data_IF_642491613965
#
_entry.id   IF_642491613965
#
_cell.length_a   1.000
_cell.length_b   1.000
_cell.length_c   1.000
_cell.angle_alpha   90.00
_cell.angle_beta   90.00
_cell.angle_gamma   90.00
#
_symmetry.space_group_name_H-M   'P 1'
#
loop_
_entity.id
_entity.type
_entity.pdbx_description
1 polymer ?
#
# COMPACT_ATOMS: atom_id res chain seq x y z
N UNK A 1 19.86 6.03 2.84
CA UNK A 1 18.89 4.64 3.37
C UNK A 1 19.07 3.33 3.21
N UNK A 2 18.97 3.28 4.69
CA UNK A 2 19.40 1.27 4.30
C UNK A 2 18.32 0.62 4.91
N UNK A 3 18.41 -0.49 4.24
CA UNK A 3 17.23 -1.54 4.08
C UNK A 3 17.37 -2.63 4.97
N UNK A 4 16.78 -3.46 5.66
CA UNK A 4 16.90 -4.19 6.98
C UNK A 4 16.02 -5.27 7.20
N UNK A 5 16.14 -6.42 7.53
CA UNK A 5 14.78 -7.26 7.68
C UNK A 5 15.33 -7.53 9.63
N UNK A 6 14.29 -7.22 10.69
CA UNK A 6 14.31 -7.13 11.73
C UNK A 6 14.19 -8.77 12.39
N UNK A 7 12.94 -8.93 11.47
CA UNK A 7 12.13 -10.41 11.45
C UNK A 7 11.44 -11.00 10.53
N UNK A 8 10.84 -11.62 9.94
CA UNK A 8 10.32 -11.74 8.46
C UNK A 8 9.33 -10.72 8.11
N UNK A 9 8.21 -10.32 9.34
CA UNK A 9 7.19 -8.95 8.89
C UNK A 9 7.93 -8.04 9.12
N UNK A 10 8.88 -7.22 9.51
CA UNK A 10 9.25 -6.26 10.05
C UNK A 10 10.88 -5.60 9.46
N UNK A 11 10.09 -4.55 8.65
CA UNK A 11 11.25 -4.05 7.55
C UNK A 11 11.95 -2.91 8.19
N UNK A 12 12.91 -2.38 8.30
CA UNK A 12 13.67 -1.41 8.79
C UNK A 12 14.56 -0.42 7.47
N UNK A 13 13.95 0.88 7.94
CA UNK A 13 14.87 1.54 7.00
C UNK A 13 15.27 2.55 7.91
N UNK A 14 16.88 2.91 7.95
CA UNK A 14 17.62 3.43 8.41
C UNK A 14 17.96 4.76 7.54
N UNK A 15 18.16 6.11 7.88
CA UNK A 15 17.97 7.41 7.60
C UNK A 15 19.29 7.77 8.62
N UNK A 16 20.09 7.93 7.99
CA UNK A 16 21.69 8.66 8.66
C UNK A 16 21.45 9.95 8.25
N UNK A 17 22.22 10.77 9.07
CA UNK A 17 22.75 12.13 8.97
C UNK A 17 21.50 12.81 8.66
N UNK A 18 20.43 12.67 8.99
CA UNK A 18 19.46 13.80 9.02
C UNK A 18 19.64 14.91 9.51
N UNK A 19 19.52 15.98 8.68
CA UNK A 19 20.12 17.40 8.97
C UNK A 19 18.86 18.63 8.85
N UNK A 20 19.09 19.75 8.63
CA UNK A 20 17.83 20.51 8.84
C UNK A 20 17.85 21.13 7.18
N UNK A 21 16.46 20.60 6.65
CA UNK A 21 16.05 20.44 5.44
C UNK A 21 16.35 19.33 4.80
N UNK A 22 16.18 18.38 5.76
CA UNK A 22 16.18 16.64 4.83
C UNK A 22 15.19 16.64 5.29
N UNK A 23 14.54 15.96 4.27
CA UNK A 23 12.96 15.57 3.63
C UNK A 23 13.16 13.93 3.10
N UNK A 24 12.26 13.05 3.19
CA UNK A 24 12.24 11.63 2.08
C UNK A 24 10.19 12.11 2.31
N UNK A 25 9.93 11.30 0.63
CA UNK A 25 8.61 11.12 0.66
C UNK A 25 8.63 9.37 0.49
N UNK A 26 7.47 9.06 1.02
CA UNK A 26 6.35 7.81 0.60
C UNK A 26 5.75 7.23 0.45
N UNK A 27 5.17 6.70 -1.54
CA UNK A 27 3.90 6.46 -1.62
C UNK A 27 3.38 5.30 -1.21
N UNK A 28 2.43 5.63 -0.41
CA UNK A 28 1.48 4.53 0.54
C UNK A 28 0.16 4.42 -0.62
N UNK A 29 0.01 2.85 -1.60
CA UNK A 29 -0.81 2.27 -2.37
C UNK A 29 -1.00 1.00 -2.02
N UNK A 30 -2.13 0.66 -2.44
CA UNK A 30 -2.84 -0.66 -1.98
C UNK A 30 -3.78 -0.87 -3.32
N UNK A 31 -4.44 -2.10 -3.50
CA UNK A 31 -5.46 -2.17 -4.75
C UNK A 31 -5.04 -1.31 -6.08
N UNK A 32 -4.22 -2.43 -6.26
CA UNK A 32 -3.83 -1.50 -7.79
C UNK A 32 -4.42 -2.18 -9.14
N UNK A 33 -4.97 -3.42 -8.85
CA UNK A 33 -5.92 -4.24 -10.20
C UNK A 33 -5.18 -3.92 -11.19
N UNK A 34 -3.95 -4.33 -11.23
CA UNK A 34 -3.22 -3.63 -12.72
C UNK A 34 -4.09 -4.39 -13.68
N UNK A 35 -4.20 -5.71 -13.48
CA UNK A 35 -4.87 -6.66 -14.82
C UNK A 35 -6.39 -6.44 -15.62
N UNK A 36 -6.73 -5.42 -14.27
CA UNK A 36 -8.01 -5.43 -13.99
C UNK A 36 -8.48 -4.20 -15.62
N UNK A 37 -9.66 -4.58 -16.53
CA UNK A 37 -10.35 -3.35 -17.30
C UNK A 37 -10.37 -2.24 -16.86
N UNK A 38 -10.75 -2.27 -15.72
CA UNK A 38 -11.25 -0.77 -14.56
C UNK A 38 -10.02 -0.23 -13.92
N UNK A 39 -9.00 -0.89 -14.12
CA UNK A 39 -7.89 -0.31 -13.54
C UNK A 39 -7.40 1.38 -14.38
N UNK A 40 -7.49 2.41 -13.36
CA UNK A 40 -6.66 3.70 -13.91
C UNK A 40 -5.43 3.74 -13.77
N UNK A 41 -4.88 2.83 -15.06
CA UNK A 41 -3.43 3.17 -15.20
C UNK A 41 -3.22 4.32 -15.35
N UNK A 42 -3.66 5.33 -15.80
CA UNK A 42 -2.99 6.80 -15.73
C UNK A 42 -2.78 7.43 -14.51
N UNK A 43 -4.07 7.72 -14.30
CA UNK A 43 -3.45 7.68 -12.70
C UNK A 43 -2.09 7.58 -11.70
N UNK A 44 -2.03 5.74 -12.28
CA UNK A 44 -1.19 5.33 -11.48
C UNK A 44 0.51 5.61 -11.77
N UNK A 45 0.00 5.58 -13.10
CA UNK A 45 1.17 6.39 -14.02
C UNK A 45 1.63 7.46 -13.48
N UNK A 46 1.06 8.37 -13.65
CA UNK A 46 0.98 9.98 -13.03
C UNK A 46 1.23 9.87 -11.70
N UNK A 47 1.53 9.13 -10.77
CA UNK A 47 1.87 8.90 -9.29
C UNK A 47 3.41 8.51 -9.23
N UNK A 48 3.55 7.71 -10.50
CA UNK A 48 5.27 6.68 -10.77
C UNK A 48 5.69 8.39 -11.11
N UNK A 49 5.02 9.38 -12.31
CA UNK A 49 6.15 9.87 -12.21
C UNK A 49 6.17 11.19 -11.03
N UNK A 50 5.35 11.28 -10.58
CA UNK A 50 5.32 12.33 -9.06
C UNK A 50 6.68 11.49 -8.09
N UNK A 51 6.13 10.33 -7.62
CA UNK A 51 7.39 9.84 -7.05
C UNK A 51 8.65 9.56 -7.55
N UNK A 52 9.00 9.73 -8.65
CA UNK A 52 10.32 9.91 -9.60
C UNK A 52 10.88 11.26 -9.07
N UNK A 53 10.13 12.55 -9.25
CA UNK A 53 10.07 13.76 -9.25
C UNK A 53 10.73 13.94 -7.58
N UNK A 54 9.58 13.49 -6.94
CA UNK A 54 9.90 13.65 -4.98
C UNK A 54 11.46 12.76 -4.86
N UNK A 55 11.88 12.41 -5.60
CA UNK A 55 12.96 10.94 -5.18
C UNK A 55 11.83 10.14 -3.84
N UNK A 56 10.56 9.42 -4.34
CA UNK A 56 9.99 9.15 -3.33
C UNK A 56 9.92 7.65 -3.61
N UNK A 57 9.79 6.46 -2.48
CA UNK A 57 9.95 5.30 -2.65
C UNK A 57 8.48 4.80 -2.28
N UNK A 58 7.80 3.21 -2.74
CA UNK A 58 6.43 2.77 -2.94
C UNK A 58 7.01 1.63 -1.79
N UNK A 59 5.42 2.31 -0.66
CA UNK A 59 5.40 1.19 0.04
C UNK A 59 3.53 0.48 -0.19
N UNK A 60 3.74 -1.05 -0.81
CA UNK A 60 2.14 -1.11 -1.52
C UNK A 60 2.02 -2.18 -0.52
N UNK A 61 0.68 -2.41 -0.11
CA UNK A 61 -0.01 -3.22 1.07
C UNK A 61 -0.93 -4.10 -0.04
N UNK A 62 -0.95 -4.28 -0.97
CA UNK A 62 -1.27 -6.06 -1.65
C UNK A 62 -2.38 -5.35 -2.57
N UNK A 63 -3.07 -6.32 -3.18
CA UNK A 63 -3.78 -6.36 -4.73
C UNK A 63 -3.39 -5.25 -5.46
N UNK A 64 -1.90 -6.01 -5.99
CA UNK A 64 -1.16 -5.72 -7.05
C UNK A 64 -1.93 -5.86 -8.10
N UNK A 65 -2.69 -7.38 -8.33
CA UNK A 65 -3.71 -7.97 -9.30
C UNK A 65 -4.79 -7.99 -8.89
N UNK A 66 -5.71 -8.13 -9.72
CA UNK A 66 -7.05 -8.62 -9.57
C UNK A 66 -7.15 -10.13 -10.07
N UNK A 67 -6.57 -10.76 -10.88
CA UNK A 67 -6.45 -11.96 -11.12
C UNK A 67 -8.09 -13.06 -11.41
N UNK A 68 -8.39 -12.33 -11.58
CA UNK A 68 -10.08 -12.37 -11.96
C UNK A 68 -10.29 -13.88 -12.96
N UNK A 69 -9.34 -14.66 -13.33
CA UNK A 69 -9.48 -15.50 -14.69
C UNK A 69 -9.43 -16.73 -13.65
N UNK A 70 -8.62 -17.53 -12.26
CA UNK A 70 -8.80 -18.56 -11.84
C UNK A 70 -10.35 -19.22 -11.88
N UNK A 71 -9.51 -20.23 -12.44
CA UNK A 71 -10.59 -21.60 -12.93
C UNK A 71 -11.31 -22.05 -11.77
N UNK A 72 -10.86 -21.99 -10.50
CA UNK A 72 -11.47 -22.02 -8.60
C UNK A 72 -11.66 -20.98 -8.07
N UNK A 73 -11.31 -19.51 -8.79
CA UNK A 73 -11.89 -18.86 -7.67
C UNK A 73 -13.27 -18.60 -8.38
N UNK A 74 -14.22 -17.96 -6.94
CA UNK A 74 -15.79 -18.12 -6.81
C UNK A 74 -15.87 -16.38 -7.69
N UNK A 75 -14.97 -15.51 -7.59
CA UNK A 75 -15.18 -14.43 -8.07
C UNK A 75 -14.63 -14.46 -9.62
N UNK A 76 -14.46 -15.23 -10.43
CA UNK A 76 -13.97 -15.32 -11.82
C UNK A 76 -15.19 -14.21 -12.61
N UNK A 77 -14.51 -13.45 -13.04
CA UNK A 77 -15.34 -12.36 -13.97
C UNK A 77 -14.29 -12.02 -15.23
N UNK A 78 -14.73 -12.84 -16.28
CA UNK A 78 -13.72 -12.83 -17.91
C UNK A 78 -14.23 -10.99 -18.19
N UNK A 79 -15.32 -10.43 -17.64
CA UNK A 79 -15.59 -8.90 -18.63
C UNK A 79 -14.42 -7.95 -17.74
N UNK A 80 -13.82 -8.37 -16.87
CA UNK A 80 -13.34 -7.49 -15.98
C UNK A 80 -11.63 -7.50 -16.47
N UNK A 81 -11.58 -8.48 -17.07
CA UNK A 81 -10.27 -8.83 -17.84
C UNK A 81 -9.91 -7.88 -18.69
N UNK A 82 -8.12 -7.17 -19.21
CA UNK A 82 -8.05 -6.60 -20.18
C UNK A 82 -7.63 -7.64 -21.52
N UNK A 83 -8.42 -7.53 -22.64
CA UNK A 83 -8.64 -8.11 -24.00
C UNK A 83 -6.76 -8.96 -24.11
N UNK A 84 -5.58 -8.00 -23.57
CA UNK A 84 -4.71 -8.03 -23.99
C UNK A 84 -3.87 -9.56 -23.25
N UNK A 85 -4.60 -10.24 -21.98
CA UNK A 85 -4.44 -10.48 -21.24
C UNK A 85 -5.19 -12.41 -21.47
N UNK A 86 -6.59 -12.27 -22.00
CA UNK A 86 -7.09 -13.64 -22.46
C UNK A 86 -6.07 -14.07 -23.35
N UNK A 87 -5.31 -14.76 -22.45
CA UNK A 87 -4.27 -16.24 -23.13
C UNK A 87 -4.22 -17.16 -21.99
N UNK A 88 -3.54 -18.28 -22.50
CA UNK A 88 -3.41 -19.20 -22.00
C UNK A 88 -2.56 -19.50 -20.97
N UNK A 89 -1.18 -18.60 -21.05
CA UNK A 89 -0.32 -18.20 -19.79
C UNK A 89 -0.71 -16.69 -19.27
N UNK A 90 -1.94 -16.60 -18.30
CA UNK A 90 -2.47 -15.80 -18.02
C UNK A 90 -1.96 -14.40 -17.14
N UNK A 91 -1.22 -15.49 -16.00
CA UNK A 91 -0.54 -15.14 -14.97
C UNK A 91 0.90 -14.94 -15.26
N UNK A 92 1.11 -15.20 -16.31
CA UNK A 92 2.72 -14.88 -16.98
C UNK A 92 2.56 -13.77 -17.85
N UNK A 93 1.47 -13.61 -18.16
CA UNK A 93 1.53 -12.27 -19.03
C UNK A 93 0.81 -10.74 -18.62
N UNK A 94 0.57 -10.89 -17.60
CA UNK A 94 0.62 -9.97 -16.29
C UNK A 94 1.23 -9.93 -15.77
N UNK A 95 2.16 -10.87 -15.18
CA UNK A 95 3.49 -10.15 -14.68
C UNK A 95 4.42 -9.87 -15.68
N UNK A 96 4.53 -9.94 -16.64
CA UNK A 96 5.83 -9.73 -18.14
C UNK A 96 5.27 -8.23 -18.35
N UNK A 97 3.95 -8.49 -18.69
CA UNK A 97 3.71 -6.76 -18.87
C UNK A 97 3.88 -5.72 -17.58
N UNK A 98 3.51 -6.29 -16.53
CA UNK A 98 3.91 -5.31 -15.08
C UNK A 98 5.27 -5.04 -14.96
N UNK A 99 6.26 -5.91 -15.34
CA UNK A 99 7.77 -5.64 -15.44
C UNK A 99 8.06 -5.18 -16.41
N UNK A 100 7.65 -5.20 -17.01
CA UNK A 100 8.22 -4.31 -18.51
C UNK A 100 7.69 -2.93 -18.45
N UNK A 101 6.57 -2.49 -17.69
CA UNK A 101 5.77 -1.64 -17.60
C UNK A 101 6.27 -0.28 -16.67
N UNK A 102 7.05 -1.18 -15.43
CA UNK A 102 7.15 -0.73 -14.20
C UNK A 102 8.80 -0.64 -13.76
N UNK A 103 9.19 -1.43 -14.85
CA UNK A 103 10.78 -1.47 -15.18
C UNK A 103 11.82 0.12 -15.07
N UNK A 104 10.81 1.06 -15.70
CA UNK A 104 11.51 2.82 -15.68
C UNK A 104 11.70 3.21 -13.99
N UNK A 105 11.05 2.81 -13.17
CA UNK A 105 10.12 3.02 -12.28
C UNK A 105 10.87 1.68 -10.54
N UNK A 106 11.23 1.00 -11.03
CA UNK A 106 11.70 -0.01 -10.76
C UNK A 106 12.26 0.56 -9.05
N UNK A 107 13.31 1.18 -9.51
CA UNK A 107 13.91 1.74 -8.17
C UNK A 107 12.94 2.17 -6.97
N UNK A 108 12.48 2.73 -7.58
CA UNK A 108 10.76 3.30 -6.13
C UNK A 108 10.26 2.50 -5.87
N UNK A 109 10.31 1.32 -6.04
CA UNK A 109 9.36 0.47 -5.58
C UNK A 109 10.41 -0.30 -4.00
N UNK A 110 9.56 -0.09 -2.67
CA UNK A 110 10.40 -0.77 -1.42
C UNK A 110 10.04 -1.78 -1.35
N UNK A 111 8.75 -1.97 -1.11
CA UNK A 111 8.24 -3.17 -0.22
C UNK A 111 6.54 -2.99 -1.34
N UNK A 112 6.66 -4.43 -1.43
CA UNK A 112 5.26 -4.85 -1.77
C UNK A 112 4.56 -6.20 -1.15
N UNK A 113 3.40 -5.79 -0.24
CA UNK A 113 2.82 -6.50 0.36
C UNK A 113 1.98 -7.65 -0.44
N UNK A 114 0.78 -8.15 0.19
CA UNK A 114 -0.30 -9.25 -0.51
C UNK A 114 -1.42 -8.72 0.03
N UNK A 115 -2.48 -9.10 -0.85
CA UNK A 115 -4.01 -9.00 -0.69
C UNK A 115 -4.67 -10.33 -0.75
N UNK A 116 -6.02 -10.24 -0.77
CA UNK A 116 -6.52 -11.56 -0.40
C UNK A 116 -6.62 -12.08 -2.09
N UNK A 117 -6.37 -11.36 -3.27
CA UNK A 117 -6.20 -12.09 -4.19
C UNK A 117 -5.16 -12.83 -4.70
N UNK A 118 -3.96 -11.95 -4.22
CA UNK A 118 -2.38 -12.77 -4.57
C UNK A 118 -3.01 -13.53 -3.75
N UNK A 119 -2.94 -14.09 -2.31
CA UNK A 119 -2.89 -15.43 -1.26
C UNK A 119 -4.42 -16.12 -2.49
N UNK A 120 -5.70 -15.94 -2.85
CA UNK A 120 -6.27 -16.89 -3.38
C UNK A 120 -5.56 -17.76 -4.86
N UNK A 121 -4.92 -16.74 -5.44
CA UNK A 121 -4.25 -17.14 -6.82
C UNK A 121 -3.02 -18.55 -6.11
N UNK A 122 -2.57 -17.85 -4.86
CA UNK A 122 -1.22 -18.77 -4.61
C UNK A 122 -1.68 -20.25 -4.30
N UNK A 123 -2.74 -19.97 -2.90
CA UNK A 123 -3.74 -20.84 -2.70
C UNK A 123 -4.53 -22.03 -3.40
N UNK A 124 -4.79 -21.37 -4.47
CA UNK A 124 -5.91 -22.07 -5.52
C UNK A 124 -5.04 -22.96 -7.01
N UNK A 125 -4.09 -22.17 -7.11
CA UNK A 125 -3.11 -22.45 -8.29
C UNK A 125 -1.76 -22.73 -8.21
N UNK A 126 -1.33 -22.95 -6.96
CA UNK A 126 0.25 -22.53 -6.64
C UNK A 126 1.06 -21.87 -6.93
N UNK A 127 0.66 -20.78 -7.69
CA UNK A 127 1.40 -20.04 -8.10
C UNK A 127 1.46 -18.41 -7.53
N UNK A 128 2.86 -18.65 -7.54
CA UNK A 128 3.23 -16.72 -6.41
C UNK A 128 3.59 -15.84 -7.38
N UNK A 129 2.30 -15.17 -8.06
CA UNK A 129 2.50 -13.77 -8.72
C UNK A 129 3.38 -12.84 -8.28
N UNK A 130 3.10 -12.50 -7.12
CA UNK A 130 4.28 -11.00 -6.13
C UNK A 130 5.64 -11.35 -5.73
N UNK A 131 5.58 -12.75 -6.09
CA UNK A 131 7.07 -13.54 -6.32
C UNK A 131 7.78 -12.96 -7.28
N UNK A 132 6.63 -13.51 -8.30
CA UNK A 132 7.15 -13.33 -9.93
C UNK A 132 7.83 -11.60 -10.14
N UNK A 133 6.62 -10.94 -9.79
CA UNK A 133 6.53 -9.33 -10.15
C UNK A 133 7.95 -9.15 -9.11
N UNK A 134 8.14 -8.74 -8.17
CA UNK A 134 9.10 -8.69 -7.06
C UNK A 134 10.77 -9.06 -7.78
N UNK A 135 10.38 -10.47 -8.21
CA UNK A 135 12.30 -11.02 -9.14
C UNK A 135 12.20 -10.21 -10.01
N UNK A 136 11.20 -9.95 -11.16
CA UNK A 136 11.24 -9.19 -12.01
C UNK A 136 11.65 -7.50 -11.93
N UNK A 137 10.93 -7.27 -11.10
CA UNK A 137 11.61 -5.56 -10.41
C UNK A 137 13.02 -5.51 -9.98
N UNK A 138 13.17 -7.10 -9.09
CA UNK A 138 14.91 -6.74 -8.53
C UNK A 138 16.19 -6.76 -10.38
N UNK A 139 15.82 -7.91 -10.93
CA UNK A 139 16.08 -7.39 -12.68
C UNK A 139 16.40 -6.23 -12.97
N UNK A 140 15.73 -5.76 -12.95
CA UNK A 140 15.18 -4.22 -13.13
C UNK A 140 15.98 -3.04 -12.37
N UNK A 141 16.75 -3.31 -11.78
CA UNK A 141 17.08 -2.77 -10.66
C UNK A 141 16.92 -2.54 -8.86
N UNK A 142 15.41 -2.78 -8.79
CA UNK A 142 14.94 -2.74 -7.74
C UNK A 142 15.78 -2.98 -6.40
N UNK A 143 15.54 -3.00 -5.17
CA UNK A 143 15.52 -3.56 -3.81
C UNK A 143 14.00 -3.78 -3.30
N UNK A 144 13.51 -3.89 -3.90
CA UNK A 144 11.92 -4.21 -3.65
C UNK A 144 11.90 -5.52 -2.97
N UNK A 145 11.50 -5.27 -1.26
CA UNK A 145 11.01 -6.35 -0.36
C UNK A 145 9.83 -6.39 -0.52
N UNK A 146 9.89 -7.94 -0.22
CA UNK A 146 8.38 -8.86 -0.54
C UNK A 146 7.63 -9.12 0.68
N UNK A 147 6.55 -8.26 1.20
CA UNK A 147 6.21 -8.00 2.36
C UNK A 147 4.89 -9.56 2.20
N UNK A 148 4.41 -9.69 3.59
CA UNK A 148 2.88 -10.57 4.06
C UNK A 148 1.95 -9.77 3.46
N UNK A 149 0.70 -10.50 4.16
CA UNK A 149 -0.83 -9.65 4.24
C UNK A 149 -1.38 -8.80 5.21
N UNK A 150 0.33 -8.83 6.43
CA UNK A 150 0.45 -7.59 7.33
C UNK A 150 1.88 -7.62 7.68
N UNK A 151 2.07 -6.78 8.07
CA UNK A 151 3.45 -6.53 8.82
C UNK A 151 3.86 -4.81 9.49
N UNK A 152 4.93 -4.74 9.20
CA UNK A 152 5.89 -3.40 9.45
C UNK A 152 6.71 -2.87 8.94
N UNK A 153 6.66 -1.42 8.75
CA UNK A 153 7.94 -0.83 8.23
C UNK A 153 8.56 0.10 9.46
N UNK A 154 9.37 0.07 9.74
CA UNK A 154 10.09 0.90 10.82
C UNK A 154 10.81 1.85 10.31
N UNK A 155 10.62 3.12 10.14
CA UNK A 155 11.70 4.41 9.91
C UNK A 155 12.54 5.02 11.22
N UNK A 156 13.70 5.09 11.02
CA UNK A 156 15.02 5.28 11.84
C UNK A 156 15.69 6.42 11.47
N UNK A 157 15.35 7.27 12.10
CA UNK A 157 16.15 8.74 11.82
C UNK A 157 17.51 8.95 12.50
N UNK A 158 18.41 9.03 12.58
CA UNK A 158 19.84 9.46 13.46
C UNK A 158 19.85 10.93 13.02
N UNK A 159 19.94 11.43 13.92
CA UNK A 159 20.67 12.84 13.93
C UNK A 159 21.39 13.41 15.06
N UNK A 160 22.80 13.13 14.31
CA UNK A 160 23.77 12.92 15.66
C UNK A 160 23.98 11.37 16.09
N UNK A 161 23.87 11.72 17.57
CA UNK A 161 23.54 10.47 18.85
C UNK A 161 21.79 10.48 19.29
N UNK A 162 21.28 11.15 18.58
CA UNK A 162 19.64 10.98 18.57
C UNK A 162 19.00 10.25 18.02
N UNK A 163 18.12 9.50 17.92
CA UNK A 163 17.21 8.76 17.21
C UNK A 163 16.13 8.60 17.61
N UNK A 164 15.53 8.67 16.55
CA UNK A 164 13.83 9.00 16.52
C UNK A 164 13.43 7.99 15.57
N UNK A 165 12.59 7.13 16.39
CA UNK A 165 11.93 5.79 15.65
C UNK A 165 9.75 6.34 15.09
N UNK A 166 9.68 5.92 14.01
CA UNK A 166 8.36 5.84 13.61
C UNK A 166 7.80 4.66 13.06
N UNK A 167 7.01 4.33 13.57
CA UNK A 167 6.08 2.90 13.09
C UNK A 167 5.05 2.57 12.07
N UNK A 168 5.08 1.67 11.00
CA UNK A 168 3.80 2.05 10.54
C UNK A 168 3.35 0.43 10.54
N UNK A 169 2.29 0.21 10.80
CA UNK A 169 1.87 -0.83 10.52
C UNK A 169 0.90 -0.94 9.71
N UNK A 170 1.05 -2.28 8.22
CA UNK A 170 0.20 -2.60 7.42
C UNK A 170 -0.35 -3.59 7.45
N UNK A 171 -1.69 -3.66 6.98
CA UNK A 171 -2.67 -4.95 6.91
C UNK A 171 -3.68 -4.56 5.72
N UNK A 172 -3.35 -5.43 5.16
CA UNK A 172 -4.03 -5.38 3.66
C UNK A 172 -5.30 -5.29 3.81
N UNK A 173 -6.16 -5.74 5.17
CA UNK A 173 -7.67 -5.60 4.92
C UNK A 173 -8.41 -6.77 5.21
N UNK A 174 -9.73 -6.75 5.73
CA UNK A 174 -10.59 -7.93 5.15
C UNK A 174 -12.37 -7.48 5.60
N UNK A 175 -13.07 -8.40 4.30
CA UNK A 175 -14.36 -8.20 4.67
C UNK A 175 -14.96 -6.68 4.26
N UNK A 176 -16.48 -6.18 3.93
CA UNK A 176 -16.39 -5.31 3.45
C UNK A 176 -16.46 -4.03 4.24
N UNK A 177 -16.31 -2.93 3.81
CA UNK A 177 -16.81 -1.91 4.16
C UNK A 177 -18.40 -1.06 3.95
N UNK A 178 -19.24 -0.64 5.24
CA UNK A 178 -20.55 0.05 5.06
C UNK A 178 -20.61 1.40 4.25
N UNK A 179 -21.53 1.57 3.85
CA UNK A 179 -21.77 2.82 2.89
C UNK A 179 -21.34 4.09 3.83
N UNK A 180 -21.96 3.86 5.10
CA UNK A 180 -21.79 5.06 5.84
C UNK A 180 -20.22 5.09 6.62
N UNK A 181 -19.84 3.59 7.68
CA UNK A 181 -19.20 3.65 7.87
C UNK A 181 -17.28 3.20 7.17
N UNK A 182 -17.70 3.42 6.08
CA UNK A 182 -16.14 3.03 4.84
C UNK A 182 -15.39 2.43 5.38
N UNK A 183 -15.33 1.62 6.00
CA UNK A 183 -14.18 0.90 7.23
C UNK A 183 -13.54 0.95 8.05
N UNK A 184 -14.33 2.62 8.37
CA UNK A 184 -13.49 3.21 9.87
C UNK A 184 -13.59 2.34 10.89
N UNK A 185 -15.14 1.71 11.12
CA UNK A 185 -14.73 0.85 12.12
C UNK A 185 -13.86 -0.30 12.43
N UNK A 186 -14.14 -0.76 11.24
CA UNK A 186 -12.79 -1.94 11.14
C UNK A 186 -11.31 -1.73 11.34
N UNK A 187 -11.33 -0.50 10.63
CA UNK A 187 -9.83 0.07 11.05
C UNK A 187 -9.15 0.07 12.38
N UNK A 188 -10.49 1.27 12.92
CA UNK A 188 -9.90 1.53 14.45
C UNK A 188 -10.24 0.23 15.55
N UNK A 189 -10.78 -1.10 14.84
CA UNK A 189 -10.94 -2.32 15.61
C UNK A 189 -9.57 -3.25 15.81
N UNK A 190 -8.22 -2.71 15.06
CA UNK A 190 -7.10 -2.94 14.84
C UNK A 190 -6.18 -1.67 15.63
N UNK A 191 -6.95 -0.87 15.99
CA UNK A 191 -6.12 0.05 17.32
C UNK A 191 -6.01 -0.72 18.57
N UNK A 192 -7.24 -1.92 18.56
CA UNK A 192 -7.60 -2.86 20.06
C UNK A 192 -6.51 -3.51 20.31
N UNK A 193 -5.90 -3.99 19.12
CA UNK A 193 -4.35 -5.21 19.22
C UNK A 193 -3.53 -4.75 18.63
N UNK A 194 -3.47 -3.73 18.11
CA UNK A 194 -1.97 -3.00 17.73
C UNK A 194 -1.08 -1.98 18.20
N UNK A 195 -0.65 -1.83 18.89
CA UNK A 195 0.53 -1.28 19.83
C UNK A 195 1.52 -0.34 19.42
N UNK A 196 1.52 1.02 19.61
CA UNK A 196 2.90 1.43 19.62
C UNK A 196 3.11 1.90 17.64
N UNK A 197 2.28 1.88 16.91
CA UNK A 197 1.90 2.56 15.49
C UNK A 197 1.63 3.84 15.89
N UNK A 198 2.79 4.50 15.25
CA UNK A 198 2.62 6.12 14.51
C UNK A 198 1.56 5.82 13.61
N UNK A 199 1.28 5.46 12.51
CA UNK A 199 0.45 4.92 10.77
C UNK A 199 0.29 3.48 11.26
N UNK A 200 -1.28 3.17 11.16
CA UNK A 200 -2.13 1.71 10.76
C UNK A 200 -2.08 2.44 8.79
N UNK A 201 -2.30 1.28 8.32
CA UNK A 201 -2.43 1.75 6.62
C UNK A 201 -3.37 0.09 6.65
N UNK A 202 -4.36 0.26 5.75
CA UNK A 202 -5.41 -0.64 5.05
C UNK A 202 -5.51 -0.26 3.78
N UNK A 203 -6.17 -1.36 3.03
CA UNK A 203 -6.63 -0.91 1.42
C UNK A 203 -7.84 -1.91 1.64
N UNK A 204 -8.00 -2.86 0.45
CA UNK A 204 -9.31 -3.32 0.25
C UNK A 204 -10.48 -3.36 0.22
N UNK A 205 -11.09 -2.18 1.16
CA UNK A 205 -12.65 -1.75 0.79
C UNK A 205 -12.53 -0.71 -0.33
N UNK A 206 -11.23 0.01 -0.70
CA UNK A 206 -11.38 0.72 -2.13
C UNK A 206 -11.70 2.19 -1.31
N UNK A 207 -11.56 2.59 -0.44
CA UNK A 207 -12.13 3.64 0.40
C UNK A 207 -10.65 4.70 0.58
N UNK A 208 -10.93 5.75 0.78
CA UNK A 208 -9.73 6.43 0.77
C UNK A 208 -10.15 7.51 2.01
N UNK A 209 -9.05 7.70 3.09
CA UNK A 209 -9.49 8.29 3.94
C UNK A 209 -8.37 8.40 5.48
N UNK A 210 -8.36 9.37 6.19
CA UNK A 210 -7.11 9.66 6.70
C UNK A 210 -7.46 9.89 7.80
N UNK A 211 -7.38 9.50 9.56
CA UNK A 211 -8.57 9.77 10.56
C UNK A 211 -7.29 8.99 11.55
N UNK A 212 -7.06 10.76 12.13
CA UNK A 212 -6.13 10.88 12.84
C UNK A 212 -6.64 10.75 14.75
N UNK A 213 -5.98 9.85 15.49
CA UNK A 213 -6.46 9.32 16.66
C UNK A 213 -5.68 9.91 17.87
N UNK A 214 -5.81 10.18 18.80
CA UNK A 214 -4.95 10.85 19.99
C UNK A 214 -5.01 10.06 20.88
N UNK A 215 -3.87 8.91 21.32
CA UNK A 215 -3.87 7.90 22.24
C UNK A 215 -3.07 8.63 23.49
N UNK A 216 -3.34 7.80 24.59
CA UNK A 216 -2.50 7.87 26.19
C UNK A 216 -1.87 6.59 26.28
N UNK A 217 -0.76 6.96 27.28
CA UNK A 217 0.21 5.97 27.87
C UNK A 217 0.84 6.63 28.75
N UNK A 218 1.48 5.69 29.63
CA UNK A 218 2.31 6.20 30.57
C UNK A 218 3.81 5.85 30.05
N UNK A 219 4.74 6.53 30.39
CA UNK A 219 5.70 6.21 29.81
C UNK A 219 6.85 5.71 30.96
N UNK A 220 7.80 5.42 30.75
CA UNK A 220 8.81 4.42 31.75
C UNK A 220 9.41 5.08 33.15
N UNK A 221 8.81 6.51 32.96
CA UNK A 221 9.13 7.36 33.91
C UNK A 221 8.27 7.50 34.79
N UNK A 222 7.09 7.21 34.84
CA UNK A 222 5.68 6.97 35.29
C UNK A 222 4.73 8.57 34.83
N UNK A 223 5.62 9.08 33.67
CA UNK A 223 4.51 10.55 33.40
C UNK A 223 3.35 9.81 32.22
N UNK A 224 2.10 10.59 31.90
CA UNK A 224 1.56 10.80 31.32
C UNK A 224 1.98 11.47 29.76
N UNK A 225 2.19 10.44 28.89
CA UNK A 225 2.48 11.44 27.64
C UNK A 225 1.15 10.82 26.39
N UNK A 226 0.93 11.87 25.67
CA UNK A 226 0.29 11.90 24.74
C UNK A 226 0.81 11.57 23.32
N UNK A 227 0.16 10.61 22.37
CA UNK A 227 0.62 10.30 20.69
C UNK A 227 -0.26 10.16 19.85
N UNK A 228 -0.08 10.83 18.74
CA UNK A 228 -1.01 10.52 17.65
C UNK A 228 -1.12 9.37 16.63
N UNK A 229 -1.92 8.30 16.65
CA UNK A 229 -1.52 7.42 15.57
C UNK A 229 -2.56 7.98 14.50
N UNK A 230 -2.38 7.52 13.26
CA UNK A 230 -2.92 7.91 11.73
C UNK A 230 -3.65 6.44 11.49
N UNK A 231 -4.81 6.62 10.97
CA UNK A 231 -5.30 5.69 10.66
C UNK A 231 -5.86 5.82 8.91
N UNK A 232 -5.30 5.31 7.82
CA UNK A 232 -5.83 5.74 6.83
C UNK A 232 -6.04 4.36 5.92
N UNK A 233 -7.07 4.68 5.36
CA UNK A 233 -7.43 3.25 4.19
C UNK A 233 -6.86 4.10 3.24
N UNK A 234 -6.16 3.58 1.59
CA UNK A 234 -5.00 4.16 0.66
C UNK A 234 -5.98 4.16 -0.20
N UNK A 235 -7.28 3.60 -0.58
CA UNK A 235 -8.08 4.06 -2.17
C UNK A 235 -7.77 2.62 -2.67
N UNK A 236 -7.96 3.11 -4.15
CA UNK A 236 -8.14 2.21 -5.45
C UNK A 236 -7.31 2.35 -6.42
N UNK A 237 -6.72 2.10 -7.12
CA UNK A 237 -6.68 2.36 -9.19
C UNK A 237 -7.62 1.52 -10.17
N UNK A 238 -8.42 1.05 -9.36
CA UNK A 238 -9.51 0.71 -9.91
C UNK A 238 -10.98 1.22 -9.67
N UNK A 239 -11.65 1.25 -11.04
CA UNK A 239 -12.98 2.77 -11.47
C UNK A 239 -13.86 1.02 -11.04
N UNK A 240 -14.31 1.04 -9.84
CA UNK A 240 -15.54 -0.03 -9.70
C UNK A 240 -16.79 0.58 -9.81
N UNK A 241 -17.14 1.86 -10.15
CA UNK A 241 -18.20 2.49 -10.31
C UNK A 241 -18.58 2.99 -11.97
N UNK A 242 -17.36 3.03 -12.55
CA UNK A 242 -17.76 3.17 -13.62
C UNK A 242 -18.93 4.67 -14.03
N UNK A 243 -19.49 4.11 -15.05
CA UNK A 243 -20.40 5.40 -15.67
C UNK A 243 -21.74 5.04 -14.95
N UNK A 244 -21.66 4.06 -13.96
CA UNK A 244 -23.01 3.98 -12.88
C UNK A 244 -23.94 3.24 -13.65
N UNK A 245 -23.56 2.38 -14.74
CA UNK A 245 -24.90 2.26 -15.59
C UNK A 245 -24.41 0.43 -15.04
N UNK A 246 -23.80 -0.13 -14.69
CA UNK A 246 -23.20 -1.54 -14.25
C UNK A 246 -22.18 -1.66 -13.57
N UNK A 247 -21.44 -3.03 -13.03
CA UNK A 247 -19.93 -2.65 -12.35
C UNK A 247 -20.32 -3.30 -10.76
N UNK A 248 -19.26 -3.88 -10.34
CA UNK A 248 -19.80 -4.24 -8.70
C UNK A 248 -20.06 -3.57 -7.90
N UNK A 249 -19.95 -2.20 -8.04
CA UNK A 249 -20.23 -1.41 -6.80
C UNK A 249 -21.85 -0.69 -7.18
N UNK A 250 -21.94 -0.59 -8.32
CA UNK A 250 -23.53 -0.20 -9.07
C UNK A 250 -24.00 -1.52 -8.03
N UNK A 251 -24.02 -2.86 -8.98
CA UNK A 251 -24.47 -4.41 -8.51
C UNK A 251 -24.64 -4.45 -6.87
N UNK A 252 -23.77 -3.91 -6.47
CA UNK A 252 -23.91 -4.10 -4.79
C UNK A 252 -24.25 -2.64 -4.26
N UNK A 253 -24.58 -1.73 -4.95
CA UNK A 253 -25.65 -0.65 -4.21
C UNK A 253 -24.45 0.19 -3.23
N UNK A 254 -23.49 0.36 -4.05
CA UNK A 254 -22.44 1.44 -3.35
C UNK A 254 -21.91 2.46 -4.38
N UNK A 255 -21.66 3.51 -3.42
CA UNK A 255 -21.10 4.67 -3.93
C UNK A 255 -19.99 4.82 -4.78
N UNK A 256 -19.80 5.83 -5.63
CA UNK A 256 -18.65 5.97 -6.26
C UNK A 256 -17.14 6.35 -5.25
N UNK A 257 -16.25 5.98 -5.30
CA UNK A 257 -14.61 6.11 -4.06
C UNK A 257 -13.69 6.73 -4.87
N UNK A 258 -13.18 7.70 -4.06
CA UNK A 258 -11.94 8.15 -4.82
C UNK A 258 -11.06 7.26 -4.90
N UNK A 259 -10.27 7.15 -6.32
CA UNK A 259 -9.22 6.66 -6.77
C UNK A 259 -7.91 7.36 -6.72
N UNK A 260 -7.01 6.56 -6.34
CA UNK A 260 -5.57 7.01 -5.95
C UNK A 260 -4.99 6.21 -4.28
N UNK A 261 -3.80 6.93 -3.81
CA UNK A 261 -2.79 6.62 -2.69
C UNK A 261 -2.81 7.57 -1.97
N UNK A 262 -1.74 7.35 -0.91
CA UNK A 262 -1.68 8.59 -0.16
C UNK A 262 0.14 9.05 -0.15
N UNK A 263 0.40 9.83 -0.26
CA UNK A 263 1.67 10.54 0.38
C UNK A 263 1.74 10.33 2.07
N UNK A 264 3.07 10.09 2.35
CA UNK A 264 3.53 10.25 3.33
C UNK A 264 4.91 11.21 3.57
N UNK A 265 5.23 11.90 4.02
CA UNK A 265 6.40 12.54 3.75
C UNK A 265 6.77 13.04 5.83
N UNK A 266 8.28 13.09 5.25
CA UNK A 266 9.08 12.79 6.79
C UNK A 266 9.86 13.87 6.63
N UNK A 267 9.85 14.90 7.85
CA UNK A 267 10.69 15.96 7.32
C UNK A 267 11.57 16.73 8.70
N UNK A 268 12.73 17.01 8.45
CA UNK A 268 13.34 17.89 9.73
C UNK A 268 13.07 18.98 9.89
N UNK A 269 12.41 19.42 11.20
CA UNK A 269 12.04 20.63 11.51
C UNK A 269 12.44 20.66 13.46
N UNK A 270 13.19 21.78 13.67
CA UNK A 270 13.05 22.32 14.60
C UNK A 270 13.74 21.67 16.00
N UNK A 271 14.73 20.25 15.38
CA UNK A 271 15.09 19.22 15.76
C UNK A 271 14.22 18.32 16.20
N UNK A 272 13.35 18.26 15.62
CA UNK A 272 12.36 17.18 15.11
C UNK A 272 12.29 16.48 13.99
N UNK A 273 11.65 15.41 13.76
CA UNK A 273 11.11 14.32 12.92
C UNK A 273 9.12 14.96 12.60
N UNK A 274 9.03 15.72 11.75
CA UNK A 274 7.72 15.71 11.40
C UNK A 274 7.41 15.11 11.02
N UNK A 275 5.89 14.85 10.15
CA UNK A 275 5.55 14.18 8.72
C UNK A 275 3.97 14.66 8.40
N UNK A 276 3.44 14.66 7.43
CA UNK A 276 2.55 15.09 6.50
C UNK A 276 2.11 13.69 5.90
N UNK A 277 0.91 13.95 5.77
CA UNK A 277 -0.23 13.05 4.72
C UNK A 277 -1.02 13.64 4.11
N UNK A 278 -0.93 13.59 2.61
CA UNK A 278 -1.76 14.10 1.44
C UNK A 278 -2.54 13.07 1.08
N UNK A 279 -3.48 12.75 0.82
CA UNK A 279 -4.15 11.95 0.25
C UNK A 279 -4.09 12.10 -1.78
N UNK A 280 -2.87 11.23 -2.01
CA UNK A 280 -2.79 11.50 -3.84
C UNK A 280 -4.40 10.91 -4.12
N UNK A 281 -5.53 11.43 -4.80
CA UNK A 281 -6.70 11.25 -4.91
C UNK A 281 -7.20 11.69 -6.53
N UNK A 282 -8.07 11.55 -7.06
CA UNK A 282 -8.39 11.76 -8.24
C UNK A 282 -9.79 13.24 -7.98
#
# INVERSE_FOLDING_TARGET
MDITHTSRNVLTLSFDDVKAGWEKWFLLSSDRHWDAVNCDRKLMFQHLEQAKERDAHIIDSGDFFSMMEGRYDPRRNFDNMRKEYVMQNYLDAISDDAVKQLSPYADRFLMLGRGNHDQAVKKHNGTDVMSTLSKGLRQAGANVQLGGYSGWVRFQFMRGKQRTLKQLYYFHGSGGGGEVTRGVIRTNRIGVYVEAADFVIMGHTHDSWDVPIKKIRLNRQGKVETYNCRYLNLGTYADDYGDGYDGFFVESGKSPRPRGAAWLRFYAYNHEIKHEIILAID
#
